data_IF_910446197810
#
_entry.id   IF_910446197810
#
_cell.length_a   1.000
_cell.length_b   1.000
_cell.length_c   1.000
_cell.angle_alpha   90.00
_cell.angle_beta   90.00
_cell.angle_gamma   90.00
#
_symmetry.space_group_name_H-M   'P 1'
#
loop_
_entity.id
_entity.type
_entity.pdbx_description
1 polymer ?
#
# COMPACT_ATOMS: atom_id res chain seq x y z
N UNK A 1 64.27 3.90 32.50
CA UNK A 1 62.61 4.99 32.72
C UNK A 1 62.33 5.63 31.67
N UNK A 2 63.29 6.30 30.92
CA UNK A 2 62.97 7.46 29.69
C UNK A 2 62.23 6.56 28.46
N UNK A 3 62.83 5.78 28.15
CA UNK A 3 62.43 5.07 27.11
C UNK A 3 61.05 4.83 26.96
N UNK A 4 60.34 4.22 28.16
CA UNK A 4 59.04 3.24 28.52
C UNK A 4 58.01 4.09 28.51
N UNK A 5 58.60 5.67 28.88
CA UNK A 5 57.33 6.84 28.82
C UNK A 5 57.31 6.95 27.85
N UNK A 6 58.04 7.43 26.69
CA UNK A 6 58.17 7.45 25.12
C UNK A 6 56.96 6.71 24.71
N UNK A 7 57.00 5.29 24.84
CA UNK A 7 55.82 4.40 24.40
C UNK A 7 54.81 4.40 24.54
N UNK A 8 54.62 5.16 26.09
CA UNK A 8 53.19 5.28 26.46
C UNK A 8 52.60 6.70 26.13
N UNK A 9 53.26 7.19 25.50
CA UNK A 9 53.09 8.61 25.12
C UNK A 9 52.61 8.43 23.29
N UNK A 10 53.39 7.41 22.88
CA UNK A 10 53.11 7.80 21.91
C UNK A 10 51.77 6.45 21.14
N UNK A 11 51.63 5.44 22.52
CA UNK A 11 49.87 4.93 22.50
C UNK A 11 48.86 5.40 22.64
N UNK A 12 49.21 6.81 23.48
CA UNK A 12 48.09 7.38 23.77
C UNK A 12 47.56 8.61 22.93
N UNK A 13 48.74 8.70 21.47
CA UNK A 13 48.73 10.10 20.66
C UNK A 13 48.09 9.42 19.86
N UNK A 14 47.91 7.94 18.94
CA UNK A 14 47.89 7.21 18.04
C UNK A 14 46.36 7.59 17.95
N UNK A 15 45.51 6.83 19.14
CA UNK A 15 43.88 6.65 19.08
C UNK A 15 43.70 8.18 18.85
N UNK A 16 43.82 9.30 19.34
CA UNK A 16 43.74 10.19 19.77
C UNK A 16 43.16 10.88 18.50
N UNK A 17 44.26 11.07 17.37
CA UNK A 17 44.39 11.11 16.13
C UNK A 17 43.74 10.24 14.68
N UNK A 18 43.45 9.04 15.65
CA UNK A 18 42.63 8.31 14.76
C UNK A 18 41.10 8.66 14.74
N UNK A 19 40.66 8.98 16.40
CA UNK A 19 39.11 9.12 16.42
C UNK A 19 39.04 10.93 16.18
N UNK A 20 40.04 12.08 16.07
CA UNK A 20 39.77 13.00 14.84
C UNK A 20 39.09 12.89 13.61
N UNK A 21 40.08 12.03 12.72
CA UNK A 21 39.94 11.47 11.30
C UNK A 21 38.68 10.47 11.32
N UNK A 22 38.11 10.08 12.17
CA UNK A 22 36.98 9.13 12.45
C UNK A 22 35.57 10.41 11.99
N UNK A 23 35.83 11.69 13.27
CA UNK A 23 34.83 12.68 13.44
C UNK A 23 34.69 13.65 12.20
N UNK A 24 35.86 13.79 11.86
CA UNK A 24 36.41 14.82 10.33
C UNK A 24 35.62 14.03 9.31
N UNK A 25 35.35 12.42 9.37
CA UNK A 25 34.62 12.12 8.02
C UNK A 25 33.28 11.76 8.26
N UNK A 26 32.92 11.54 9.52
CA UNK A 26 31.38 11.30 9.55
C UNK A 26 31.23 12.86 9.92
N UNK A 27 31.41 13.77 10.08
CA UNK A 27 31.38 15.49 9.71
C UNK A 27 30.78 15.78 8.09
N UNK A 28 31.94 15.39 7.25
CA UNK A 28 32.16 15.43 5.86
C UNK A 28 30.89 14.69 5.12
N UNK A 29 30.90 13.57 5.34
CA UNK A 29 29.69 12.76 5.08
C UNK A 29 28.18 13.55 5.52
N UNK A 30 28.25 13.96 6.71
CA UNK A 30 26.77 14.18 7.06
C UNK A 30 26.76 15.88 6.44
N UNK A 31 27.66 16.92 5.98
CA UNK A 31 28.02 17.87 4.84
C UNK A 31 27.36 17.31 3.75
N UNK A 32 27.95 16.72 2.78
CA UNK A 32 27.72 16.54 2.02
C UNK A 32 26.23 15.47 1.66
N UNK A 33 25.62 14.77 2.36
CA UNK A 33 23.81 14.45 2.52
C UNK A 33 22.93 15.34 2.56
N UNK A 34 23.60 16.84 3.66
CA UNK A 34 22.95 17.45 3.67
C UNK A 34 22.91 18.27 2.22
N UNK A 35 24.18 19.20 1.44
CA UNK A 35 24.40 19.58 0.02
C UNK A 35 23.62 18.67 -0.62
N UNK A 36 23.06 17.02 -1.06
CA UNK A 36 22.42 16.50 -1.79
C UNK A 36 21.13 16.91 -1.85
N UNK A 37 20.54 16.36 -0.21
CA UNK A 37 19.61 16.94 -0.15
C UNK A 37 18.84 18.29 -0.43
N UNK A 38 20.02 19.39 -0.28
CA UNK A 38 19.45 20.73 -0.40
C UNK A 38 19.18 21.11 -1.85
N UNK A 39 20.29 20.16 -2.86
CA UNK A 39 20.35 20.31 -4.31
C UNK A 39 19.04 19.94 -4.97
N UNK A 40 18.61 18.68 -4.31
CA UNK A 40 17.23 17.86 -4.39
C UNK A 40 16.32 18.63 -4.29
N UNK A 41 15.68 19.96 -3.03
CA UNK A 41 14.87 20.08 -3.21
C UNK A 41 14.67 21.93 -4.00
N UNK A 42 15.59 21.99 -4.15
CA UNK A 42 15.71 23.20 -5.37
C UNK A 42 15.63 22.54 -6.83
N UNK A 43 16.10 21.65 -7.28
CA UNK A 43 15.22 21.10 -8.54
C UNK A 43 14.03 20.07 -8.19
N UNK A 44 13.40 20.09 -7.21
CA UNK A 44 12.36 19.35 -6.88
C UNK A 44 11.78 20.07 -6.15
N UNK A 45 11.10 21.33 -5.84
CA UNK A 45 9.86 22.19 -5.14
C UNK A 45 8.61 21.27 -4.56
N UNK A 46 8.22 20.28 -5.03
CA UNK A 46 7.25 20.11 -4.90
C UNK A 46 7.15 19.30 -3.06
N UNK A 47 6.18 19.23 -2.53
CA UNK A 47 6.21 18.85 -1.18
C UNK A 47 5.40 17.86 -0.48
N UNK A 48 4.27 17.93 -1.70
CA UNK A 48 2.74 17.43 -1.42
C UNK A 48 2.29 16.81 -3.24
N UNK A 49 1.68 15.37 -2.87
CA UNK A 49 1.21 14.74 -4.17
C UNK A 49 0.13 14.34 -4.06
N UNK A 50 -1.08 14.34 -4.54
CA UNK A 50 -2.20 13.78 -4.94
C UNK A 50 -2.29 12.93 -6.19
N UNK A 51 -2.51 11.99 -6.14
CA UNK A 51 -2.87 10.42 -6.71
C UNK A 51 -4.61 10.24 -7.12
N UNK A 52 -4.91 9.55 -8.07
CA UNK A 52 -6.43 9.08 -8.43
C UNK A 52 -5.91 7.92 -9.38
N UNK A 53 -6.34 7.16 -8.74
CA UNK A 53 -6.08 5.70 -9.55
C UNK A 53 -6.99 4.40 -9.73
N UNK A 54 -6.71 3.33 -10.39
CA UNK A 54 -7.27 2.15 -10.70
C UNK A 54 -6.73 1.30 -10.72
N UNK A 55 -7.52 0.52 -10.73
CA UNK A 55 -6.99 -1.37 -10.92
C UNK A 55 -6.81 -2.43 -8.96
N UNK A 56 -6.29 -3.77 -9.33
CA UNK A 56 -6.25 -4.86 -8.60
C UNK A 56 -7.08 -5.14 -8.51
N UNK A 57 -6.52 -6.29 -7.84
CA UNK A 57 -7.96 -7.30 -7.32
C UNK A 57 -8.27 -7.32 -6.02
N UNK A 58 -9.61 -6.78 -5.45
CA UNK A 58 -9.32 -6.97 -3.82
C UNK A 58 -9.87 -8.38 -3.13
N UNK A 59 -8.86 -8.35 -3.03
CA UNK A 59 -8.50 -9.65 -1.95
C UNK A 59 -8.90 -9.94 -0.49
N UNK A 60 -9.31 -8.70 -0.11
CA UNK A 60 -9.90 -8.70 1.07
C UNK A 60 -11.29 -8.96 1.17
N UNK A 61 -11.82 -8.43 0.18
CA UNK A 61 -13.32 -8.04 -0.29
C UNK A 61 -13.92 -9.19 -0.71
N UNK A 62 -13.00 -10.24 -1.30
CA UNK A 62 -13.34 -11.48 -1.96
C UNK A 62 -13.51 -12.44 -0.80
N UNK A 63 -11.91 -12.55 0.56
CA UNK A 63 -12.57 -13.68 1.53
C UNK A 63 -13.09 -13.39 2.32
N UNK A 64 -13.67 -11.58 2.76
CA UNK A 64 -14.78 -11.57 3.88
C UNK A 64 -16.13 -11.82 2.75
N UNK A 65 -16.45 -11.62 2.11
CA UNK A 65 -18.08 -10.98 1.35
C UNK A 65 -18.31 -11.97 0.36
N UNK A 66 -17.52 -12.65 -0.60
CA UNK A 66 -17.60 -13.19 -1.67
C UNK A 66 -17.00 -14.96 -1.24
N UNK A 67 -15.95 -15.57 -0.47
CA UNK A 67 -15.69 -16.40 -0.61
C UNK A 67 -16.35 -17.12 0.50
N UNK A 68 -16.11 -18.46 0.28
CA UNK A 68 -17.21 -19.87 1.07
C UNK A 68 -16.59 -20.19 2.49
N UNK A 69 -15.65 -19.44 2.80
CA UNK A 69 -14.98 -19.71 4.18
C UNK A 69 -15.71 -19.40 5.56
N UNK A 70 -16.90 -18.82 5.05
CA UNK A 70 -18.13 -18.34 6.60
C UNK A 70 -19.16 -19.58 6.00
N UNK A 71 -19.52 -20.52 6.72
CA UNK A 71 -21.27 -21.12 6.31
C UNK A 71 -22.13 -20.12 6.30
N UNK A 72 -22.17 -18.62 6.41
CA UNK A 72 -23.03 -17.60 6.18
C UNK A 72 -23.22 -17.10 4.65
N UNK A 73 -22.99 -17.81 3.79
CA UNK A 73 -23.20 -17.29 1.79
C UNK A 73 -24.11 -17.06 2.26
N UNK A 74 -25.44 -17.40 2.26
CA UNK A 74 -26.82 -17.23 2.33
C UNK A 74 -26.91 -15.97 3.18
N UNK A 75 -26.49 -15.26 4.23
CA UNK A 75 -26.81 -14.51 4.82
C UNK A 75 -27.15 -14.27 6.05
N UNK A 76 -27.61 -13.34 6.45
CA UNK A 76 -27.47 -13.39 8.23
C UNK A 76 -28.79 -14.25 8.06
N UNK A 77 -28.78 -15.57 8.85
CA UNK A 77 -30.07 -16.74 9.49
C UNK A 77 -30.30 -17.10 8.23
N UNK A 78 -29.74 -17.73 7.46
CA UNK A 78 -29.75 -18.88 6.87
C UNK A 78 -28.91 -19.67 6.68
N UNK A 79 -29.55 -20.86 7.77
CA UNK A 79 -28.12 -22.41 7.54
C UNK A 79 -28.84 -22.96 6.00
N UNK A 80 -27.30 -23.37 5.78
CA UNK A 80 -27.63 -24.20 4.68
C UNK A 80 -27.79 -25.75 5.05
N UNK A 81 -29.27 -26.22 4.38
CA UNK A 81 -29.99 -27.21 4.69
C UNK A 81 -28.52 -28.25 4.20
N UNK A 82 -28.87 -29.25 4.95
CA UNK A 82 -28.02 -30.39 5.72
C UNK A 82 -28.58 -32.01 4.19
N UNK A 83 -27.52 -32.01 3.33
CA UNK A 83 -28.52 -33.56 2.64
C UNK A 83 -28.87 -33.18 1.44
N UNK A 84 -29.92 -33.94 0.95
CA UNK A 84 -30.97 -33.44 -0.26
C UNK A 84 -31.38 -32.31 -0.46
N UNK A 85 -31.57 -31.65 0.91
CA UNK A 85 -32.90 -30.58 1.07
C UNK A 85 -31.79 -29.23 0.27
N UNK A 86 -30.11 -29.36 0.26
CA UNK A 86 -29.29 -28.46 0.30
C UNK A 86 -28.81 -28.19 -0.95
N UNK A 87 -29.24 -29.22 -2.30
CA UNK A 87 -29.32 -29.57 -3.34
C UNK A 87 -30.60 -28.56 -4.10
N UNK A 88 -31.88 -28.30 -3.52
CA UNK A 88 -32.89 -27.06 -3.59
C UNK A 88 -32.67 -25.62 -3.15
N UNK A 89 -31.13 -25.78 -2.43
CA UNK A 89 -31.83 -24.32 -1.89
C UNK A 89 -31.07 -23.47 -2.46
N UNK A 90 -31.65 -22.37 -2.75
CA UNK A 90 -31.19 -20.95 -3.47
C UNK A 90 -29.44 -21.28 -3.61
N UNK A 91 -29.07 -20.83 -4.87
CA UNK A 91 -27.50 -21.06 -4.79
C UNK A 91 -27.11 -19.19 -5.49
N UNK A 92 -25.68 -19.00 -4.81
CA UNK A 92 -25.12 -17.38 -5.04
C UNK A 92 -24.49 -17.92 -6.78
N UNK A 93 -25.27 -16.98 -7.68
CA UNK A 93 -24.53 -16.94 -9.15
C UNK A 93 -23.31 -16.34 -9.16
N UNK A 94 -23.12 -15.96 -10.23
CA UNK A 94 -21.66 -15.41 -10.47
C UNK A 94 -21.74 -13.60 -9.79
N UNK A 95 -20.59 -13.34 -8.90
CA UNK A 95 -20.37 -11.96 -8.58
C UNK A 95 -19.15 -11.82 -9.13
N UNK A 96 -19.11 -10.13 -9.01
CA UNK A 96 -18.31 -9.29 -9.73
C UNK A 96 -18.07 -8.18 -9.19
N UNK A 97 -16.69 -7.88 -9.41
CA UNK A 97 -16.35 -6.65 -8.59
C UNK A 97 -16.00 -5.62 -9.63
N UNK A 98 -16.01 -4.25 -8.74
CA UNK A 98 -15.67 -3.24 -9.92
C UNK A 98 -14.42 -2.86 -10.21
N UNK A 99 -13.32 -3.53 -9.52
CA UNK A 99 -12.55 -3.32 -9.09
C UNK A 99 -11.93 -2.06 -8.14
N UNK A 100 -10.68 -1.52 -7.62
CA UNK A 100 -10.29 -0.95 -7.11
C UNK A 100 -10.45 0.58 -7.47
N UNK A 101 -11.15 1.34 -7.28
CA UNK A 101 -10.89 3.11 -7.59
C UNK A 101 -10.11 3.65 -6.09
N UNK A 102 -9.19 4.31 -6.35
CA UNK A 102 -8.61 4.90 -4.84
C UNK A 102 -7.97 6.88 -5.03
N UNK A 103 -8.32 7.17 -4.21
CA UNK A 103 -7.22 8.01 -4.48
C UNK A 103 -6.37 8.17 -3.20
N UNK A 104 -4.99 8.63 -2.96
CA UNK A 104 -3.98 9.20 -2.52
C UNK A 104 -3.42 10.55 -2.22
N UNK A 105 -3.15 10.74 -0.81
CA UNK A 105 -2.56 12.11 -0.48
C UNK A 105 -1.38 12.15 0.23
N UNK A 106 0.17 12.48 -0.80
CA UNK A 106 1.55 12.38 0.28
C UNK A 106 1.99 13.07 0.41
N UNK A 107 2.81 13.05 1.42
CA UNK A 107 3.81 14.29 1.95
C UNK A 107 5.40 13.67 1.50
N UNK A 108 6.13 14.12 1.49
CA UNK A 108 7.63 13.65 0.60
C UNK A 108 8.39 14.93 2.04
N UNK A 109 8.77 13.47 3.09
CA UNK A 109 9.20 14.11 4.48
C UNK A 109 10.88 14.75 3.77
N UNK A 110 11.21 13.43 3.19
CA UNK A 110 12.46 13.91 2.50
C UNK A 110 12.87 12.93 1.25
N UNK A 111 13.92 13.21 0.26
CA UNK A 111 14.14 12.98 -0.48
C UNK A 111 13.82 11.79 -1.23
N UNK A 112 13.96 10.53 -0.67
CA UNK A 112 13.79 9.14 -0.26
C UNK A 112 12.59 8.22 0.14
N UNK A 113 12.02 9.39 0.94
CA UNK A 113 10.85 9.19 1.68
C UNK A 113 10.25 9.63 2.04
N UNK A 114 8.61 9.29 1.35
CA UNK A 114 7.70 9.97 1.84
C UNK A 114 6.48 9.11 2.24
N UNK A 115 5.28 10.16 3.19
CA UNK A 115 4.26 9.54 3.77
C UNK A 115 2.83 9.73 3.19
N UNK A 116 2.02 8.81 3.23
CA UNK A 116 0.87 8.59 2.36
C UNK A 116 -0.12 8.10 3.26
N UNK A 117 -1.49 8.56 2.31
CA UNK A 117 -2.75 8.10 3.29
C UNK A 117 -3.86 8.27 2.11
N UNK A 118 -3.99 6.73 1.82
CA UNK A 118 -4.66 5.87 0.65
C UNK A 118 -6.27 6.05 1.06
N UNK A 119 -7.18 6.47 0.34
CA UNK A 119 -8.72 6.05 0.66
C UNK A 119 -8.90 5.18 -0.91
N UNK A 120 -9.31 3.85 -0.40
CA UNK A 120 -10.22 3.11 -1.35
C UNK A 120 -11.11 2.85 -1.44
N UNK A 121 -11.88 2.22 -2.53
CA UNK A 121 -13.26 1.82 -2.66
C UNK A 121 -13.59 0.95 -3.63
N UNK A 122 -14.22 -0.41 -3.34
CA UNK A 122 -14.71 -1.06 -4.25
C UNK A 122 -16.13 -1.37 -4.19
N UNK A 123 -16.76 -1.71 -5.46
CA UNK A 123 -18.13 -2.25 -5.25
C UNK A 123 -18.02 -3.64 -5.73
N UNK A 124 -18.91 -4.36 -5.60
CA UNK A 124 -19.58 -5.67 -6.04
C UNK A 124 -20.64 -6.20 -5.77
N UNK A 125 -21.27 -6.73 -7.17
CA UNK A 125 -22.70 -6.91 -7.00
C UNK A 125 -22.85 -8.40 -7.55
N UNK A 126 -23.81 -9.38 -6.98
CA UNK A 126 -24.44 -10.77 -7.24
C UNK A 126 -25.41 -11.01 -7.65
N UNK A 127 -26.12 -12.29 -7.78
CA UNK A 127 -27.28 -12.62 -7.77
C UNK A 127 -27.53 -13.87 -7.08
N UNK A 128 -28.71 -14.23 -6.31
CA UNK A 128 -28.97 -15.09 -5.36
C UNK A 128 -30.20 -15.89 -6.56
N UNK A 129 -29.78 -17.49 -6.71
CA UNK A 129 -30.51 -18.19 -8.30
C UNK A 129 -31.18 -19.32 -7.49
N UNK A 130 -32.28 -19.51 -7.80
CA UNK A 130 -32.62 -21.03 -8.19
C UNK A 130 -32.28 -22.03 -8.81
N UNK A 131 -31.66 -23.05 -8.23
CA UNK A 131 -30.51 -24.31 -8.59
C UNK A 131 -31.40 -25.22 -9.56
N UNK A 132 -33.03 -24.94 -9.57
CA UNK A 132 -33.40 -26.02 -10.69
C UNK A 132 -34.06 -25.44 -11.83
N UNK A 133 -34.52 -23.85 -11.32
CA UNK A 133 -35.43 -22.95 -12.93
C UNK A 133 -33.88 -22.06 -13.70
N UNK A 134 -32.56 -21.81 -12.48
CA UNK A 134 -32.13 -20.89 -12.64
C UNK A 134 -32.51 -19.49 -12.67
N UNK A 135 -33.47 -19.67 -11.98
CA UNK A 135 -33.94 -18.23 -12.51
C UNK A 135 -33.68 -17.20 -10.86
N UNK A 136 -33.62 -15.72 -11.16
CA UNK A 136 -33.25 -14.86 -10.58
C UNK A 136 -33.99 -14.45 -9.66
N UNK A 137 -34.07 -14.81 -8.37
CA UNK A 137 -34.32 -14.52 -7.04
C UNK A 137 -34.22 -13.32 -6.66
N UNK A 138 -32.76 -13.18 -5.93
CA UNK A 138 -32.88 -11.65 -5.60
C UNK A 138 -31.24 -11.27 -6.25
N UNK A 139 -30.64 -9.86 -6.17
CA UNK A 139 -29.69 -9.35 -6.76
C UNK A 139 -29.31 -9.09 -5.56
N UNK A 140 -27.75 -9.21 -5.22
CA UNK A 140 -26.90 -9.14 -4.24
C UNK A 140 -26.17 -7.60 -4.43
N UNK A 141 -25.90 -6.81 -3.55
CA UNK A 141 -25.13 -5.43 -3.68
C UNK A 141 -24.19 -5.25 -2.49
N UNK A 142 -22.83 -4.90 -2.92
CA UNK A 142 -22.05 -4.83 -1.95
C UNK A 142 -21.08 -3.14 -2.16
N UNK A 143 -20.67 -2.77 -1.31
CA UNK A 143 -19.46 -1.85 -1.22
C UNK A 143 -18.46 -1.71 -0.20
N UNK A 144 -17.06 -1.90 -0.44
CA UNK A 144 -16.12 -1.66 0.57
C UNK A 144 -15.39 -0.24 0.89
N UNK A 145 -14.97 0.68 1.41
CA UNK A 145 -14.28 1.39 1.78
C UNK A 145 -12.65 1.02 2.79
N UNK A 146 -11.74 1.60 2.26
CA UNK A 146 -10.41 1.31 3.33
C UNK A 146 -9.95 2.47 3.19
N UNK A 147 -9.17 2.99 4.59
CA UNK A 147 -8.22 3.98 4.64
C UNK A 147 -6.72 3.35 5.02
N UNK A 148 -5.82 3.79 4.21
CA UNK A 148 -4.21 3.19 4.34
C UNK A 148 -3.63 3.85 4.38
N UNK A 149 -2.73 4.37 5.58
CA UNK A 149 -1.54 5.13 5.97
C UNK A 149 -0.80 4.44 5.50
N UNK A 150 0.45 4.86 4.64
CA UNK A 150 1.33 4.20 4.21
C UNK A 150 3.15 5.11 4.18
N UNK A 151 4.09 4.23 4.02
CA UNK A 151 5.54 4.94 3.72
C UNK A 151 6.15 4.41 2.62
N UNK A 152 6.51 5.19 1.64
CA UNK A 152 6.67 5.33 0.31
C UNK A 152 8.40 5.70 0.40
N UNK A 153 8.94 4.32 -0.04
CA UNK A 153 10.63 4.79 -0.54
C UNK A 153 11.33 4.82 -1.94
N UNK A 154 11.47 5.45 -2.07
CA UNK A 154 12.44 5.80 -3.56
C UNK A 154 13.70 4.99 -3.99
N UNK A 155 13.46 4.08 -4.79
CA UNK A 155 15.30 3.24 -5.15
C UNK A 155 15.73 4.67 -6.33
N UNK A 156 14.72 5.12 -7.06
CA UNK A 156 15.69 5.98 -8.28
C UNK A 156 14.65 7.46 -8.05
N UNK A 157 15.19 8.48 -8.22
CA UNK A 157 14.91 9.83 -8.38
C UNK A 157 15.32 10.50 -9.59
N UNK A 158 14.63 10.47 -10.67
CA UNK A 158 15.34 11.30 -11.74
C UNK A 158 13.85 11.97 -11.86
N UNK A 159 14.52 13.05 -13.01
CA UNK A 159 13.42 15.07 -12.93
C UNK A 159 12.14 14.21 -13.49
N UNK A 160 12.34 13.22 -14.05
CA UNK A 160 10.70 12.88 -15.38
C UNK A 160 10.15 11.53 -14.52
N UNK A 161 10.89 10.42 -14.11
CA UNK A 161 10.79 9.43 -13.90
C UNK A 161 11.60 8.58 -12.10
N UNK A 162 11.19 8.29 -11.53
CA UNK A 162 11.07 7.79 -10.30
C UNK A 162 10.71 6.15 -9.75
N UNK A 163 11.39 5.30 -9.10
CA UNK A 163 10.80 4.35 -8.47
C UNK A 163 11.05 3.88 -7.67
N UNK A 164 10.16 3.26 -7.13
CA UNK A 164 9.65 2.91 -5.67
C UNK A 164 9.04 1.89 -5.08
N UNK A 165 9.09 1.30 -3.92
CA UNK A 165 8.32 0.69 -3.11
C UNK A 165 7.23 1.63 -1.81
N UNK A 166 6.51 0.89 -1.35
CA UNK A 166 5.37 1.45 -0.41
C UNK A 166 4.97 0.09 0.53
N UNK A 167 4.67 0.53 1.44
CA UNK A 167 4.08 -0.51 2.58
C UNK A 167 3.18 -0.02 3.56
N UNK A 168 2.09 -0.45 3.46
CA UNK A 168 0.77 0.50 4.39
C UNK A 168 -0.13 -0.55 4.79
N UNK A 169 -0.59 0.09 5.74
CA UNK A 169 -1.30 -0.37 7.09
C UNK A 169 -2.76 0.14 7.38
N UNK A 170 -3.86 -0.40 7.13
CA UNK A 170 -4.88 0.57 7.64
C UNK A 170 -6.30 -0.28 7.98
N UNK A 171 -7.44 0.19 7.92
CA UNK A 171 -8.78 -0.60 7.85
C UNK A 171 -9.74 -0.03 7.01
N UNK A 172 -10.72 -1.18 7.02
CA UNK A 172 -11.41 -1.33 6.00
C UNK A 172 -12.77 -1.30 6.71
N UNK A 173 -13.73 -0.67 5.91
CA UNK A 173 -15.41 -1.54 6.30
C UNK A 173 -15.91 -1.33 5.07
N UNK A 174 -16.90 -2.49 5.05
CA UNK A 174 -17.77 -3.28 3.62
C UNK A 174 -18.92 -3.38 4.41
N UNK A 175 -19.99 -3.54 3.54
CA UNK A 175 -21.38 -4.07 3.66
C UNK A 175 -21.58 -5.07 1.99
N UNK A 176 -22.29 -5.97 2.32
CA UNK A 176 -23.03 -7.20 1.07
C UNK A 176 -24.11 -7.96 2.08
N UNK A 177 -24.95 -7.34 0.69
CA UNK A 177 -26.53 -8.27 1.30
C UNK A 177 -26.79 -7.97 2.32
N UNK A 178 -26.70 -6.86 3.39
CA UNK A 178 -27.01 -6.81 4.73
C UNK A 178 -26.07 -7.11 5.91
N UNK A 179 -25.00 -7.92 5.54
CA UNK A 179 -23.73 -7.83 6.27
C UNK A 179 -22.74 -6.80 5.95
N UNK A 180 -22.24 -6.31 7.45
CA UNK A 180 -21.21 -5.36 7.88
C UNK A 180 -19.93 -5.71 8.26
N UNK A 181 -18.86 -5.45 7.51
CA UNK A 181 -17.71 -6.09 8.85
C UNK A 181 -16.83 -4.58 8.49
N UNK A 182 -16.15 -5.19 9.62
CA UNK A 182 -14.89 -4.40 9.66
C UNK A 182 -13.48 -5.12 9.58
N UNK A 183 -11.97 -4.76 8.75
CA UNK A 183 -11.79 -5.64 8.53
C UNK A 183 -9.91 -4.86 8.60
N UNK A 184 -9.03 -5.68 8.71
CA UNK A 184 -7.76 -4.95 8.53
C UNK A 184 -7.28 -5.02 7.42
N UNK A 185 -6.63 -4.29 7.03
CA UNK A 185 -5.90 -3.94 5.46
C UNK A 185 -4.23 -3.82 5.71
N UNK A 186 -3.71 -4.38 4.78
CA UNK A 186 -2.34 -4.37 3.84
C UNK A 186 -1.68 -4.24 3.05
N UNK A 187 -1.25 -3.45 2.74
CA UNK A 187 -0.78 -3.25 1.15
C UNK A 187 0.71 -2.86 0.77
N UNK A 188 1.37 -3.99 0.15
CA UNK A 188 2.98 -3.71 -0.13
C UNK A 188 2.71 -3.16 -2.07
N UNK A 189 3.38 -2.15 -2.30
CA UNK A 189 3.57 -1.94 -3.19
C UNK A 189 5.10 -2.61 -3.59
N UNK A 190 5.23 -3.52 -4.51
CA UNK A 190 6.59 -4.09 -4.44
C UNK A 190 7.32 -3.00 -5.39
N UNK A 191 7.12 -2.94 -6.48
CA UNK A 191 7.33 -2.03 -7.54
C UNK A 191 6.41 -1.26 -8.02
N UNK A 192 6.64 0.17 -7.90
CA UNK A 192 6.16 1.50 -8.54
C UNK A 192 7.04 2.38 -9.59
N UNK A 193 6.37 3.03 -10.42
CA UNK A 193 7.16 3.91 -11.41
C UNK A 193 5.96 4.94 -11.25
N UNK A 194 7.02 6.11 -10.99
CA UNK A 194 6.27 7.17 -12.14
C UNK A 194 7.00 8.03 -12.96
N UNK A 195 6.15 8.45 -14.00
CA UNK A 195 6.64 9.00 -15.18
C UNK A 195 5.82 10.69 -15.19
N UNK A 196 6.63 11.48 -15.12
CA UNK A 196 6.19 13.04 -15.37
C UNK A 196 6.67 13.75 -14.64
N UNK A 197 6.49 15.02 -14.08
CA UNK A 197 7.04 16.23 -13.14
C UNK A 197 5.81 16.59 -12.29
N UNK A 198 5.09 17.43 -12.67
CA UNK A 198 3.83 18.19 -12.11
C UNK A 198 2.71 17.38 -12.33
N UNK A 199 1.93 17.12 -13.59
CA UNK A 199 1.69 16.14 -13.96
C UNK A 199 2.39 14.67 -13.98
N UNK A 200 1.85 13.65 -13.79
CA UNK A 200 2.33 12.26 -13.59
C UNK A 200 1.65 11.67 -13.94
N UNK A 201 2.03 10.13 -14.72
CA UNK A 201 1.48 9.11 -14.75
C UNK A 201 2.20 7.78 -13.75
N UNK A 202 1.64 6.95 -13.24
CA UNK A 202 1.89 6.31 -12.15
C UNK A 202 1.89 4.87 -12.68
N UNK A 203 2.23 3.93 -12.72
CA UNK A 203 1.93 2.28 -12.43
C UNK A 203 2.76 1.50 -11.25
N UNK A 204 1.97 0.69 -10.80
CA UNK A 204 1.95 -0.04 -9.17
C UNK A 204 1.93 -1.70 -9.63
N UNK A 205 3.04 -2.29 -9.14
CA UNK A 205 2.37 -3.53 -9.15
C UNK A 205 2.38 -4.22 -7.54
N UNK A 206 1.24 -4.90 -6.91
CA UNK A 206 1.20 -4.63 -5.54
C UNK A 206 0.55 -5.86 -5.54
N UNK A 207 0.90 -6.24 -3.86
CA UNK A 207 0.61 -7.46 -3.54
C UNK A 207 0.08 -7.46 -1.93
N UNK A 208 -1.09 -7.48 -1.54
CA UNK A 208 -1.44 -7.45 0.05
C UNK A 208 -2.97 -8.23 -0.15
N UNK A 209 -3.53 -7.62 1.29
CA UNK A 209 -5.05 -8.00 1.29
C UNK A 209 -5.93 -7.07 0.85
N UNK A 210 -5.56 -5.59 0.26
CA UNK A 210 -6.43 -4.83 0.31
C UNK A 210 -6.42 -5.25 -1.61
N UNK A 211 -5.31 -5.05 -2.36
CA UNK A 211 -5.04 -5.18 -3.75
C UNK A 211 -3.77 -5.70 -4.51
N UNK A 212 -4.09 -7.12 -5.11
CA UNK A 212 -3.38 -8.05 -5.43
C UNK A 212 -3.15 -6.90 -7.13
N UNK A 213 -1.99 -7.36 -7.71
CA UNK A 213 -1.71 -7.02 -9.04
C UNK A 213 -1.54 -5.45 -9.85
N UNK A 214 -1.85 -5.15 -10.87
CA UNK A 214 -1.59 -3.96 -11.36
C UNK A 214 -2.33 -2.92 -11.17
N UNK A 215 -1.83 -1.45 -10.71
CA UNK A 215 -2.64 -0.34 -10.49
C UNK A 215 -1.70 0.98 -11.16
N UNK A 216 -2.89 1.43 -11.77
CA UNK A 216 -2.37 2.39 -13.11
C UNK A 216 -3.41 4.23 -12.65
N UNK A 217 -2.19 5.07 -12.59
CA UNK A 217 -3.49 6.31 -12.29
C UNK A 217 -2.47 7.32 -12.76
N UNK A 218 -3.45 8.79 -12.25
CA UNK A 218 -2.79 10.00 -12.83
C UNK A 218 -2.39 10.83 -11.17
N UNK A 219 -1.45 11.54 -11.42
CA UNK A 219 -1.04 12.15 -10.05
C UNK A 219 -0.95 13.63 -10.57
N UNK A 220 -0.85 14.19 -9.44
CA UNK A 220 -0.09 15.85 -9.12
C UNK A 220 0.60 16.25 -8.33
N UNK A 221 1.62 16.96 -8.35
CA UNK A 221 2.57 17.55 -7.75
C UNK A 221 2.43 18.90 -7.37
N UNK A 222 2.57 19.47 -6.13
CA UNK A 222 2.48 20.64 -5.65
C UNK A 222 3.65 21.43 -4.43
#
# INVERSE_FOLDING_TARGET
MKRILILLSLCVIIPLNAQDKISDRILQNKMEKLQREQKFWENWPYKFEARLGYGGYAMVDEINFLHDWNENIYGPGYDRPAGLEGLYAPQDGTVYMTGQIFGEFSWHVKRRFTLSAGLYFNGFYGSLVDPDTEQLIRKKRGMSATIIPSARFYWANFNYCRLYSEIGIGVGVGTFDGVTEVFPAFQMTALGITAGREVFFFAEYSIGTLCMGGKIGLGYRF
#
